data_IF_865998216221
#
_entry.id   IF_865998216221
#
_cell.length_a   1.000
_cell.length_b   1.000
_cell.length_c   1.000
_cell.angle_alpha   90.00
_cell.angle_beta   90.00
_cell.angle_gamma   90.00
#
_symmetry.space_group_name_H-M   'P 1'
#
loop_
_entity.id
_entity.type
_entity.pdbx_description
1 polymer ?
#
# COMPACT_ATOMS: atom_id res chain seq x y z
N UNK A 1 -2.03 13.91 -4.08
CA UNK A 1 -1.60 13.00 -2.81
C UNK A 1 -0.78 12.62 -2.08
N UNK A 2 -1.23 12.82 -0.70
CA UNK A 2 -0.27 12.91 -0.11
C UNK A 2 0.38 10.81 0.37
N UNK A 3 0.97 10.98 -0.42
CA UNK A 3 1.51 9.70 -0.22
C UNK A 3 2.10 9.17 0.99
N UNK A 4 2.56 9.70 1.91
CA UNK A 4 2.39 9.05 3.33
C UNK A 4 1.64 8.89 4.48
N UNK A 5 0.06 9.29 3.98
CA UNK A 5 -1.31 8.94 4.63
C UNK A 5 -1.52 7.73 4.41
N UNK A 6 -1.31 7.63 2.73
CA UNK A 6 -1.56 6.19 2.44
C UNK A 6 -0.63 5.13 2.41
N UNK A 7 0.66 5.40 2.54
CA UNK A 7 2.00 4.33 3.36
C UNK A 7 1.70 3.82 5.01
N UNK A 8 1.00 4.86 5.58
CA UNK A 8 0.70 4.82 6.87
C UNK A 8 -0.59 3.65 7.35
N UNK A 9 -1.92 3.95 6.27
CA UNK A 9 -3.45 3.11 6.10
C UNK A 9 -2.76 1.59 5.95
N UNK A 10 -1.63 1.49 4.98
CA UNK A 10 -1.44 0.17 4.37
C UNK A 10 -0.49 -0.69 5.65
N UNK A 11 0.25 0.22 5.99
CA UNK A 11 1.02 -0.83 7.57
C UNK A 11 0.41 -1.10 8.94
N UNK A 12 -0.50 0.32 8.79
CA UNK A 12 -1.77 -0.23 9.74
C UNK A 12 -2.62 -1.55 9.03
N UNK A 13 -2.90 -1.50 8.41
CA UNK A 13 -4.30 -2.61 7.77
C UNK A 13 -3.28 -4.13 7.68
N UNK A 14 -1.88 -3.75 7.23
CA UNK A 14 -0.94 -5.14 7.76
C UNK A 14 -0.91 -5.56 9.04
N UNK A 15 -0.74 -4.98 9.87
CA UNK A 15 -0.27 -4.78 11.30
C UNK A 15 -1.64 -5.56 11.99
N UNK A 16 -2.47 -4.67 11.78
CA UNK A 16 -3.90 -5.68 12.02
C UNK A 16 -4.39 -6.76 11.65
N UNK A 17 -3.80 -7.12 11.09
CA UNK A 17 -4.34 -8.39 10.71
C UNK A 17 -2.58 -9.61 10.68
N UNK A 18 -1.82 -9.15 11.55
CA UNK A 18 -0.94 -9.85 12.02
C UNK A 18 0.22 -10.06 10.90
N UNK A 19 0.27 -9.62 9.59
CA UNK A 19 1.08 -10.15 8.59
C UNK A 19 2.91 -9.39 8.73
N UNK A 20 3.92 -9.96 8.32
CA UNK A 20 5.12 -9.19 7.80
C UNK A 20 5.00 -8.80 6.89
N UNK A 21 6.27 -7.79 6.80
CA UNK A 21 5.93 -6.99 5.17
C UNK A 21 6.24 -8.00 3.98
N UNK A 22 6.97 -9.08 4.10
CA UNK A 22 6.90 -10.27 3.46
C UNK A 22 5.56 -11.02 3.14
N UNK A 23 4.99 -11.17 4.23
CA UNK A 23 3.90 -12.08 3.99
C UNK A 23 3.09 -11.23 3.45
N UNK A 24 2.95 -9.92 3.36
CA UNK A 24 1.95 -9.33 2.44
C UNK A 24 2.26 -9.10 0.93
N UNK A 25 4.15 -8.96 0.74
CA UNK A 25 3.94 -9.19 -0.28
C UNK A 25 3.60 -10.57 -1.41
N UNK A 26 3.82 -11.34 -0.72
CA UNK A 26 3.76 -12.81 -1.04
C UNK A 26 2.20 -12.56 -1.67
N UNK A 27 0.82 -12.45 -0.85
CA UNK A 27 0.05 -12.04 -0.68
C UNK A 27 -0.50 -10.99 -2.07
N UNK A 28 -0.03 -9.86 -2.37
CA UNK A 28 -0.48 -9.36 -3.11
C UNK A 28 1.02 -9.02 -4.42
N UNK A 29 1.47 -10.15 -4.17
CA UNK A 29 2.55 -10.99 -5.41
C UNK A 29 3.54 -9.63 -6.02
N UNK A 30 4.10 -9.01 -4.98
CA UNK A 30 4.97 -8.01 -4.80
C UNK A 30 6.28 -8.28 -3.74
N UNK A 31 7.38 -7.83 -4.37
CA UNK A 31 9.09 -8.23 -3.53
C UNK A 31 8.91 -7.23 -2.04
N UNK A 32 8.84 -7.76 -0.67
CA UNK A 32 9.09 -7.18 0.48
C UNK A 32 9.60 -5.43 0.03
N UNK A 33 10.64 -5.55 -0.18
CA UNK A 33 10.93 -4.26 -0.57
C UNK A 33 10.14 -3.20 -1.18
N UNK A 34 9.19 -3.27 -1.80
CA UNK A 34 8.13 -2.93 -2.47
C UNK A 34 7.34 -2.53 -1.43
N UNK A 35 6.79 -3.37 -0.36
CA UNK A 35 6.15 -2.67 0.72
C UNK A 35 6.51 -2.18 1.42
N UNK A 36 8.03 -2.35 1.85
CA UNK A 36 8.53 -1.27 2.54
C UNK A 36 8.66 -0.17 2.13
N UNK A 37 8.77 0.36 0.75
CA UNK A 37 8.77 1.58 0.39
C UNK A 37 7.31 1.79 0.21
N UNK A 38 6.18 1.37 -0.11
CA UNK A 38 4.89 1.72 -0.20
C UNK A 38 4.34 2.12 1.54
N UNK A 39 4.85 1.50 2.27
CA UNK A 39 4.80 2.22 3.88
C UNK A 39 5.26 2.98 4.26
N UNK A 40 6.44 3.39 3.62
CA UNK A 40 7.39 4.54 3.91
C UNK A 40 6.61 6.10 3.12
N UNK A 41 5.80 5.64 1.79
CA UNK A 41 5.39 6.88 0.98
C UNK A 41 5.98 7.00 -0.20
N UNK A 42 7.09 5.99 -0.65
CA UNK A 42 7.92 6.12 -1.64
C UNK A 42 6.72 5.71 -3.01
N UNK A 43 7.55 7.27 -3.98
CA UNK A 43 6.61 6.51 -5.20
C UNK A 43 6.57 5.31 -5.58
N UNK A 44 5.83 4.43 -5.86
CA UNK A 44 4.75 3.23 -7.04
C UNK A 44 4.06 3.45 -7.87
N UNK A 45 4.22 2.16 -9.17
CA UNK A 45 3.34 2.81 -9.36
C UNK A 45 1.36 2.12 -8.92
N UNK A 46 0.30 2.73 -9.41
CA UNK A 46 -0.59 2.92 -9.19
C UNK A 46 -1.00 1.35 -9.39
N UNK A 47 -0.20 0.47 -9.90
CA UNK A 47 -0.70 -0.81 -10.25
C UNK A 47 -0.30 -1.60 -8.69
N UNK A 48 0.69 -0.98 -8.94
CA UNK A 48 1.37 -1.97 -7.34
C UNK A 48 0.85 -1.56 -6.11
N UNK A 49 0.30 -0.66 -5.80
CA UNK A 49 -0.20 0.07 -5.04
C UNK A 49 -2.11 -0.60 -4.78
N UNK A 50 -2.74 -0.79 -5.94
CA UNK A 50 -4.04 -1.81 -6.64
C UNK A 50 -4.20 -3.34 -5.81
N UNK A 51 -2.76 -3.77 -6.59
CA UNK A 51 -2.27 -5.11 -5.88
C UNK A 51 -2.01 -5.41 -4.47
N UNK A 52 -1.87 -4.45 -3.77
CA UNK A 52 -1.34 -4.41 -2.55
C UNK A 52 -2.86 -4.11 -1.44
N UNK A 53 -3.32 -2.92 -2.22
CA UNK A 53 -4.97 -3.02 -1.58
C UNK A 53 -5.59 -4.00 -1.56
N UNK A 54 -5.68 -4.28 -2.33
CA UNK A 54 -6.71 -5.78 -2.96
C UNK A 54 -6.12 -6.63 -2.04
N UNK A 55 -5.04 -7.23 -1.81
CA UNK A 55 -4.67 -7.69 -1.30
C UNK A 55 -4.88 -8.29 0.50
N UNK A 56 -4.87 -6.57 1.08
CA UNK A 56 -5.28 -6.58 2.18
C UNK A 56 -6.86 -5.68 2.25
N UNK A 57 -7.84 -6.51 1.22
CA UNK A 57 -9.11 -6.14 1.37
C UNK A 57 -9.39 -5.02 1.42
N UNK A 58 -8.66 -3.59 1.16
CA UNK A 58 -8.54 -2.58 1.12
C UNK A 58 -9.79 -1.52 -0.66
N UNK A 59 -10.29 -1.28 -0.99
CA UNK A 59 -10.78 -0.35 -1.95
C UNK A 59 -9.80 1.12 -1.91
N UNK A 60 -9.47 1.02 -3.37
CA UNK A 60 -8.86 2.21 -3.51
C UNK A 60 -9.59 3.43 -4.38
N UNK A 61 -10.17 4.23 -4.14
CA UNK A 61 -10.30 5.71 -4.28
C UNK A 61 -10.16 6.63 -4.69
N UNK A 62 -9.67 7.05 -6.12
CA UNK A 62 -9.04 8.17 -6.73
C UNK A 62 -10.15 9.37 -6.86
N UNK A 63 -9.86 10.57 -6.15
CA UNK A 63 -10.54 11.57 -5.85
C UNK A 63 -9.55 12.42 -6.85
N UNK A 64 -10.07 13.05 -7.76
CA UNK A 64 -9.94 13.94 -8.50
C UNK A 64 -9.75 15.45 -7.90
N UNK A 65 -8.72 15.54 -6.81
CA UNK A 65 -8.66 16.28 -6.09
C UNK A 65 -7.38 16.83 -5.43
N UNK A 66 -6.25 16.79 -5.91
CA UNK A 66 -5.18 17.71 -5.65
C UNK A 66 -4.93 18.21 -6.94
N UNK A 67 -5.16 19.49 -7.64
CA UNK A 67 -4.41 20.32 -8.42
C UNK A 67 -3.60 21.14 -7.37
N UNK A 68 -2.33 21.15 -6.85
CA UNK A 68 -1.76 22.43 -6.38
C UNK A 68 -0.60 22.20 -7.05
#
# INVERSE_FOLDING_TARGET
>A
MDNRGFGTRIRQARQSRGWSQEELGARADVSRPTIARIERGDDVSTATLVKVASALGLTVEINEGDKH
#
